data_IF_443702933009
#
_entry.id   IF_443702933009
#
_cell.length_a   1.000
_cell.length_b   1.000
_cell.length_c   1.000
_cell.angle_alpha   90.00
_cell.angle_beta   90.00
_cell.angle_gamma   90.00
#
_symmetry.space_group_name_H-M   'P 1'
#
loop_
_entity.id
_entity.type
_entity.pdbx_description
1 polymer ?
#
# COMPACT_ATOMS: atom_id res chain seq x y z
N UNK A 1 59.33 27.99 33.73
CA UNK A 1 58.72 27.56 32.69
C UNK A 1 57.54 26.59 33.80
N UNK A 2 56.53 26.99 34.06
CA UNK A 2 55.87 26.47 34.91
C UNK A 2 54.26 26.12 33.90
N UNK A 3 54.46 24.60 34.05
CA UNK A 3 53.11 23.76 33.27
C UNK A 3 52.11 23.60 34.19
N UNK A 4 51.02 24.16 33.97
CA UNK A 4 49.26 24.50 34.29
C UNK A 4 48.29 23.16 33.25
N UNK A 5 48.06 22.28 34.66
CA UNK A 5 47.11 21.50 33.71
C UNK A 5 46.42 22.02 34.55
N UNK A 6 44.79 22.37 33.66
CA UNK A 6 43.35 22.39 34.22
C UNK A 6 42.68 21.43 34.61
N UNK A 7 41.71 21.49 35.23
CA UNK A 7 41.17 20.36 36.13
C UNK A 7 40.53 20.11 34.70
N UNK A 8 40.07 18.27 34.48
CA UNK A 8 39.17 17.47 34.13
C UNK A 8 37.42 17.98 35.10
N UNK A 9 36.80 18.40 34.27
CA UNK A 9 35.44 18.93 34.69
C UNK A 9 34.41 17.32 34.36
N UNK A 10 33.94 17.10 35.71
CA UNK A 10 32.74 15.94 35.42
C UNK A 10 31.74 15.80 34.22
N UNK A 11 32.14 15.33 33.72
CA UNK A 11 31.07 14.97 32.29
C UNK A 11 29.73 14.29 32.66
N UNK A 12 28.56 14.77 32.80
CA UNK A 12 27.88 14.24 32.83
C UNK A 12 27.24 13.08 32.58
N UNK A 13 26.82 11.81 33.56
CA UNK A 13 26.26 10.21 33.18
C UNK A 13 25.51 10.91 32.16
N UNK A 14 25.40 9.66 30.84
CA UNK A 14 24.49 9.28 29.97
C UNK A 14 22.85 9.16 30.30
N UNK A 15 22.77 8.63 31.80
CA UNK A 15 21.63 8.15 32.59
C UNK A 15 20.96 9.39 33.16
N UNK A 16 21.30 10.32 32.65
CA UNK A 16 20.38 12.11 33.67
C UNK A 16 19.54 12.11 32.48
N UNK A 17 18.93 11.78 31.42
CA UNK A 17 17.97 12.26 30.35
C UNK A 17 16.64 11.63 30.13
N UNK A 18 16.48 10.69 31.24
CA UNK A 18 14.87 10.44 30.65
C UNK A 18 14.47 11.39 31.95
N UNK A 19 13.95 11.86 31.63
CA UNK A 19 13.23 13.79 32.66
C UNK A 19 11.91 12.78 31.89
N UNK A 20 10.83 12.50 33.42
CA UNK A 20 9.70 12.72 33.28
C UNK A 20 8.81 13.22 31.92
N UNK A 21 7.78 12.33 31.10
CA UNK A 21 7.26 12.62 30.32
C UNK A 21 6.00 13.05 31.10
N UNK A 22 5.71 14.62 31.21
CA UNK A 22 4.54 15.05 32.01
C UNK A 22 3.01 14.39 31.43
N UNK A 23 2.66 13.42 32.40
CA UNK A 23 1.83 12.85 32.62
C UNK A 23 0.10 13.04 32.59
N UNK A 24 0.00 14.50 32.12
CA UNK A 24 -1.13 15.08 32.06
C UNK A 24 -1.89 15.39 30.69
N UNK A 25 -2.67 14.54 30.37
CA UNK A 25 -4.01 15.31 29.36
C UNK A 25 -3.59 15.80 28.19
N UNK A 26 -2.95 15.22 27.45
CA UNK A 26 -2.49 15.45 25.79
C UNK A 26 -4.06 14.19 25.00
N UNK A 27 -4.93 14.65 25.31
CA UNK A 27 -5.85 14.01 23.68
C UNK A 27 -5.46 14.48 22.94
N UNK A 28 -4.19 13.41 21.72
CA UNK A 28 -3.60 13.61 21.14
C UNK A 28 -4.27 14.17 19.82
N UNK A 29 -4.63 15.24 19.51
CA UNK A 29 -5.29 15.54 18.38
C UNK A 29 -5.03 14.79 16.76
N UNK A 30 -6.04 14.53 16.32
CA UNK A 30 -6.00 13.77 15.18
C UNK A 30 -4.98 14.38 14.01
N UNK A 31 -3.98 14.27 13.57
CA UNK A 31 -3.46 14.52 12.43
C UNK A 31 -4.48 15.49 11.45
N UNK A 32 -4.23 16.69 11.19
CA UNK A 32 -4.85 17.28 10.11
C UNK A 32 -4.72 17.17 9.26
N UNK A 33 -3.91 16.89 8.64
CA UNK A 33 -3.25 16.43 7.02
C UNK A 33 -2.25 15.37 7.20
N UNK A 34 -1.70 14.37 5.99
CA UNK A 34 -0.80 13.65 5.43
C UNK A 34 0.54 13.93 6.45
N UNK A 35 0.92 15.28 5.85
CA UNK A 35 2.15 15.27 6.35
C UNK A 35 2.11 15.56 7.86
N UNK A 36 1.63 16.07 8.35
CA UNK A 36 1.70 15.76 10.07
C UNK A 36 1.62 14.67 10.42
N UNK A 37 0.73 13.45 9.71
CA UNK A 37 0.45 12.13 10.45
C UNK A 37 1.57 11.47 9.57
N UNK A 38 2.38 11.92 8.77
CA UNK A 38 3.65 10.96 8.49
C UNK A 38 5.04 11.53 9.35
N UNK A 39 4.74 12.76 9.83
CA UNK A 39 5.78 13.36 10.82
C UNK A 39 5.69 12.53 12.21
N UNK A 40 4.56 12.14 12.42
CA UNK A 40 3.99 11.26 14.04
C UNK A 40 4.48 10.14 13.65
N UNK A 41 4.47 9.50 12.48
CA UNK A 41 4.46 8.63 12.28
C UNK A 41 6.24 8.26 12.78
N UNK A 42 7.20 8.67 11.74
CA UNK A 42 8.51 8.91 11.82
C UNK A 42 8.64 9.47 13.60
N UNK A 43 8.48 9.76 14.10
CA UNK A 43 8.61 10.43 15.69
C UNK A 43 8.17 9.11 16.59
N UNK A 44 7.24 8.74 16.35
CA UNK A 44 6.73 7.55 17.15
C UNK A 44 7.97 6.39 16.89
N UNK A 45 8.18 6.07 15.71
CA UNK A 45 9.40 5.00 15.58
C UNK A 45 10.79 5.42 16.01
N UNK A 46 11.40 6.29 15.74
CA UNK A 46 12.47 7.40 16.57
C UNK A 46 12.67 7.06 17.92
N UNK A 47 11.13 7.25 18.63
CA UNK A 47 11.05 7.38 20.04
C UNK A 47 11.41 5.40 20.36
N UNK A 48 10.45 4.45 19.49
CA UNK A 48 10.68 3.14 19.60
C UNK A 48 11.87 2.09 19.51
N UNK A 49 13.03 3.27 18.55
CA UNK A 49 14.37 2.67 18.28
C UNK A 49 14.91 3.11 19.21
N UNK A 50 14.80 4.47 19.88
CA UNK A 50 15.88 5.20 21.07
C UNK A 50 15.69 4.60 22.46
N UNK A 51 14.22 3.93 22.36
CA UNK A 51 13.96 3.28 24.09
C UNK A 51 13.54 1.98 23.49
N UNK A 52 13.98 0.60 23.07
CA UNK A 52 13.61 -0.64 23.14
C UNK A 52 12.96 -1.26 23.87
N UNK A 53 13.53 -0.84 25.14
CA UNK A 53 13.14 -1.24 26.62
C UNK A 53 11.73 -0.38 26.95
N UNK A 54 11.19 0.23 26.10
CA UNK A 54 9.70 0.56 26.32
C UNK A 54 8.78 -0.17 26.29
N UNK A 55 9.03 -1.42 25.20
CA UNK A 55 7.86 -2.48 25.49
C UNK A 55 8.06 -3.36 26.32
N UNK A 56 9.26 -3.99 27.02
CA UNK A 56 9.47 -4.63 27.68
C UNK A 56 9.84 -4.23 29.51
N UNK A 57 10.45 -2.90 29.98
CA UNK A 57 10.63 -2.88 31.13
C UNK A 57 9.19 -2.26 32.32
N UNK A 58 8.74 -2.58 32.81
CA UNK A 58 7.55 -2.18 33.67
C UNK A 58 7.80 -0.60 34.29
N UNK A 59 8.71 -0.03 34.31
CA UNK A 59 8.65 1.47 34.60
C UNK A 59 8.49 2.29 33.40
N UNK A 60 8.23 2.07 31.83
CA UNK A 60 7.55 2.36 31.07
C UNK A 60 6.28 2.12 30.24
N UNK A 61 5.40 1.76 31.48
CA UNK A 61 3.64 1.47 31.59
C UNK A 61 3.06 2.76 31.12
N UNK A 62 3.49 3.73 31.33
CA UNK A 62 2.26 5.10 30.54
C UNK A 62 2.93 5.46 29.44
N UNK A 63 4.76 5.20 28.89
CA UNK A 63 5.08 5.47 27.96
C UNK A 63 4.57 4.59 26.57
N UNK A 64 4.15 2.92 27.23
CA UNK A 64 3.66 2.12 26.33
C UNK A 64 1.78 2.68 25.83
N UNK A 65 1.62 3.39 27.01
CA UNK A 65 0.06 3.74 26.65
C UNK A 65 -0.30 4.75 25.76
N UNK A 66 1.24 6.05 25.74
CA UNK A 66 1.36 7.00 25.01
C UNK A 66 1.19 6.81 23.69
N UNK A 67 2.58 5.81 23.06
CA UNK A 67 2.55 5.30 22.32
C UNK A 67 1.55 4.70 21.39
N UNK A 68 0.98 3.69 22.50
CA UNK A 68 -0.19 3.28 21.59
C UNK A 68 -1.39 3.56 21.07
N UNK A 69 -1.97 4.72 22.06
CA UNK A 69 -3.12 5.98 21.66
C UNK A 69 -2.37 6.72 20.55
N UNK A 70 -1.08 7.34 20.72
CA UNK A 70 -0.70 8.02 19.44
C UNK A 70 -0.78 7.06 18.11
N UNK A 71 0.07 5.45 18.34
CA UNK A 71 -0.52 5.45 17.33
C UNK A 71 -1.83 4.75 16.69
N UNK A 72 -2.72 4.84 17.75
CA UNK A 72 -4.10 4.42 16.95
C UNK A 72 -4.95 5.92 16.30
N UNK A 73 -4.26 7.17 16.47
CA UNK A 73 -4.72 8.34 16.26
C UNK A 73 -3.55 8.70 14.90
N UNK A 74 -2.97 8.08 14.99
CA UNK A 74 -2.19 8.65 12.87
C UNK A 74 -2.64 7.33 12.53
N UNK A 75 -3.34 6.10 13.00
CA UNK A 75 -3.31 4.93 12.04
C UNK A 75 -2.34 4.43 11.49
N UNK A 76 -0.88 4.34 12.56
CA UNK A 76 0.29 3.60 12.23
C UNK A 76 0.13 1.95 12.84
N UNK A 77 -1.00 1.20 11.98
CA UNK A 77 -1.77 0.08 12.33
C UNK A 77 -0.27 -1.02 13.24
N UNK A 78 1.30 -0.87 12.35
CA UNK A 78 1.77 -2.01 12.64
C UNK A 78 2.49 -1.69 14.00
N UNK A 79 2.92 -0.11 14.52
CA UNK A 79 2.77 0.47 15.45
C UNK A 79 1.80 0.07 16.70
N UNK A 80 0.66 0.51 16.36
CA UNK A 80 -0.12 0.17 17.26
C UNK A 80 -0.44 -1.43 17.76
N UNK A 81 -0.75 -2.11 16.71
CA UNK A 81 -0.46 -3.54 17.06
C UNK A 81 0.66 -3.87 17.82
N UNK A 82 2.07 -3.33 17.25
CA UNK A 82 3.29 -4.10 18.29
C UNK A 82 3.46 -3.54 19.44
N UNK A 83 2.83 -2.24 20.03
CA UNK A 83 2.72 -1.63 21.06
C UNK A 83 1.70 -1.92 22.06
N UNK A 84 0.63 -2.27 21.05
CA UNK A 84 -0.57 -2.64 21.71
C UNK A 84 -0.37 -4.94 22.33
N UNK A 85 0.45 -5.34 21.73
CA UNK A 85 0.51 -6.73 22.10
C UNK A 85 1.46 -6.72 23.26
N UNK A 86 2.40 -5.56 23.51
CA UNK A 86 3.41 -5.62 24.53
C UNK A 86 2.41 -4.78 25.77
N UNK A 87 1.19 -4.12 25.42
CA UNK A 87 0.85 -3.56 26.72
C UNK A 87 -0.58 -5.18 27.42
N UNK A 88 -0.19 -6.39 26.05
CA UNK A 88 -1.49 -7.51 26.34
C UNK A 88 -0.45 -7.95 27.21
N UNK A 89 0.69 -7.88 26.59
CA UNK A 89 1.57 -8.96 27.66
C UNK A 89 2.06 -8.83 28.79
N UNK A 90 2.06 -7.46 28.90
CA UNK A 90 2.30 -6.84 30.88
C UNK A 90 0.71 -6.64 31.78
N UNK A 91 -0.12 -7.11 30.74
CA UNK A 91 -1.29 -7.34 31.53
C UNK A 91 -2.09 -5.55 31.78
N UNK A 92 -1.71 -5.06 30.77
CA UNK A 92 -1.85 -3.13 31.05
C UNK A 92 -3.32 -3.28 29.99
N UNK A 93 -3.40 -3.88 29.07
CA UNK A 93 -5.15 -3.69 28.15
C UNK A 93 -5.94 -4.33 29.21
N UNK A 94 -7.33 -3.06 28.44
CA UNK A 94 -8.38 -3.65 28.98
C UNK A 94 -8.65 -4.51 27.69
N UNK A 95 -10.38 -4.60 27.46
CA UNK A 95 -11.47 -5.60 26.48
C UNK A 95 -11.51 -4.83 25.53
N UNK A 96 -11.17 -2.97 25.40
CA UNK A 96 -11.46 -2.43 24.63
C UNK A 96 -9.83 -2.08 23.87
N UNK A 97 -9.08 -2.01 24.63
CA UNK A 97 -7.94 -2.04 24.32
C UNK A 97 -7.47 -3.44 22.94
N UNK A 98 -7.98 -4.19 23.54
CA UNK A 98 -7.98 -5.64 22.68
C UNK A 98 -8.49 -5.40 21.41
N UNK A 99 -9.50 -4.92 21.06
CA UNK A 99 -10.55 -4.80 20.21
C UNK A 99 -9.48 -4.15 19.05
N UNK A 100 -8.91 -2.65 19.70
CA UNK A 100 -8.20 -1.76 18.72
C UNK A 100 -6.79 -2.64 18.41
N UNK A 101 -6.09 -3.66 19.32
CA UNK A 101 -5.10 -4.41 18.81
C UNK A 101 -5.65 -5.39 17.58
N UNK A 102 -6.84 -5.78 17.53
CA UNK A 102 -7.42 -6.54 16.67
C UNK A 102 -7.68 -5.84 15.53
N UNK A 103 -7.99 -4.91 15.24
CA UNK A 103 -8.66 -4.10 14.65
C UNK A 103 -6.57 -3.86 13.52
N UNK A 104 -6.08 -3.26 14.59
CA UNK A 104 -4.46 -3.07 14.18
C UNK A 104 -4.26 -4.55 13.43
N UNK A 105 -3.95 -5.44 14.00
CA UNK A 105 -3.72 -6.81 13.30
C UNK A 105 -4.53 -6.88 12.60
N UNK A 106 -5.55 -6.90 12.44
CA UNK A 106 -6.76 -7.16 10.73
C UNK A 106 -6.30 -6.11 9.85
N UNK A 107 -5.78 -4.83 9.96
CA UNK A 107 -5.57 -3.64 9.24
C UNK A 107 -4.32 -4.13 8.21
N UNK A 108 -3.12 -4.72 9.26
CA UNK A 108 -1.91 -5.52 8.27
C UNK A 108 -2.01 -7.04 8.04
N UNK A 109 -3.04 -7.31 7.47
CA UNK A 109 -3.13 -8.73 7.34
C UNK A 109 -2.77 -9.74 8.24
N UNK A 110 -2.86 -9.53 9.74
CA UNK A 110 -2.31 -10.53 10.90
C UNK A 110 -4.12 -10.90 10.94
N UNK A 111 -4.53 -11.88 10.01
CA UNK A 111 -6.00 -12.03 10.31
C UNK A 111 -6.16 -13.44 10.82
N UNK A 112 -5.44 -13.97 11.25
CA UNK A 112 -5.25 -14.96 12.27
C UNK A 112 -5.08 -14.37 13.73
N UNK A 113 -4.17 -13.77 14.35
CA UNK A 113 -3.78 -12.94 15.33
C UNK A 113 -4.97 -11.82 15.72
N UNK A 114 -5.84 -10.91 14.40
CA UNK A 114 -7.23 -10.28 14.85
C UNK A 114 -8.24 -11.28 15.64
N UNK A 115 -8.61 -12.25 14.44
CA UNK A 115 -9.81 -13.53 15.09
C UNK A 115 -9.28 -14.33 16.57
N UNK A 116 -8.03 -14.54 16.80
CA UNK A 116 -7.53 -15.13 18.04
C UNK A 116 -7.91 -13.89 19.18
N UNK A 117 -7.63 -12.81 18.84
CA UNK A 117 -7.71 -11.93 20.26
C UNK A 117 -9.02 -11.43 20.15
N UNK A 118 -9.83 -11.27 19.34
CA UNK A 118 -11.84 -11.53 19.18
C UNK A 118 -11.95 -12.36 19.89
N UNK A 119 -11.55 -13.67 20.16
CA UNK A 119 -12.04 -14.82 20.33
C UNK A 119 -11.96 -14.94 21.65
N UNK A 120 -10.62 -14.50 22.14
CA UNK A 120 -10.89 -14.16 23.48
C UNK A 120 -11.49 -13.18 24.53
N UNK A 121 -11.78 -12.32 23.60
CA UNK A 121 -12.82 -11.65 24.21
C UNK A 121 -14.21 -11.39 24.68
N UNK A 122 -14.11 -12.10 23.09
CA UNK A 122 -15.81 -12.45 23.49
C UNK A 122 -15.96 -13.89 24.10
N UNK A 123 -15.10 -14.60 24.86
CA UNK A 123 -15.00 -15.68 26.02
C UNK A 123 -14.95 -14.84 26.85
N UNK A 124 -14.12 -13.98 27.54
CA UNK A 124 -15.08 -13.35 28.65
C UNK A 124 -15.76 -12.72 28.38
N UNK A 125 -16.53 -11.81 27.66
CA UNK A 125 -17.41 -10.96 27.50
C UNK A 125 -18.17 -11.71 26.21
N UNK A 126 -19.28 -12.07 26.47
CA UNK A 126 -19.94 -12.63 25.21
C UNK A 126 -20.79 -11.17 24.04
N UNK A 127 -21.12 -10.60 24.83
CA UNK A 127 -21.80 -9.69 24.62
C UNK A 127 -20.81 -8.21 24.74
N UNK A 128 -19.53 -7.91 24.51
CA UNK A 128 -18.87 -6.63 24.13
C UNK A 128 -18.98 -6.44 22.62
N UNK A 129 -20.06 -5.45 22.40
CA UNK A 129 -20.36 -4.90 21.14
C UNK A 129 -19.70 -4.76 20.60
N UNK A 130 -18.03 -4.02 20.59
CA UNK A 130 -17.35 -3.50 19.48
C UNK A 130 -16.64 -5.22 18.87
N UNK A 131 -16.69 -6.00 19.94
CA UNK A 131 -15.95 -7.15 19.56
C UNK A 131 -17.04 -7.93 18.33
N UNK A 132 -17.79 -8.15 19.13
CA UNK A 132 -19.10 -8.78 18.05
C UNK A 132 -19.30 -8.10 16.96
N UNK A 133 -18.73 -7.14 16.65
CA UNK A 133 -18.82 -6.18 15.41
C UNK A 133 -17.75 -6.26 14.57
N UNK A 134 -16.54 -6.37 15.36
CA UNK A 134 -15.42 -7.12 14.41
C UNK A 134 -15.19 -7.71 13.74
N UNK A 135 -15.77 -8.97 14.75
CA UNK A 135 -15.54 -10.13 14.17
C UNK A 135 -16.50 -10.87 12.99
N UNK A 136 -17.75 -10.07 13.23
CA UNK A 136 -18.63 -10.30 12.00
C UNK A 136 -18.11 -9.77 10.71
N UNK A 137 -17.37 -8.56 11.06
CA UNK A 137 -16.94 -7.93 9.75
C UNK A 137 -15.48 -8.54 8.88
N UNK A 138 -14.30 -9.10 9.93
CA UNK A 138 -13.59 -10.01 9.90
C UNK A 138 -14.23 -11.46 9.36
N UNK A 139 -14.81 -12.08 9.12
CA UNK A 139 -15.63 -13.39 9.12
C UNK A 139 -16.01 -12.85 7.18
N UNK A 140 -17.28 -11.86 7.67
CA UNK A 140 -17.42 -11.66 5.60
C UNK A 140 -16.34 -11.33 4.92
N UNK A 141 -15.25 -10.30 5.50
CA UNK A 141 -14.77 -10.17 4.80
C UNK A 141 -13.90 -11.41 4.48
N UNK A 142 -13.18 -12.18 5.14
CA UNK A 142 -12.94 -13.42 4.63
C UNK A 142 -13.39 -14.08 4.17
N UNK A 143 -15.00 -14.30 4.11
CA UNK A 143 -15.87 -15.17 2.77
C UNK A 143 -15.71 -14.45 1.48
N UNK A 144 -15.46 -13.19 1.23
CA UNK A 144 -15.30 -12.40 0.28
C UNK A 144 -14.09 -12.83 -0.45
N UNK A 145 -12.88 -13.24 0.39
CA UNK A 145 -11.67 -13.54 -0.40
C UNK A 145 -11.45 -13.94 -1.11
N UNK A 146 -11.96 -15.29 -1.17
CA UNK A 146 -12.18 -16.87 -1.76
C UNK A 146 -11.66 -16.68 -3.08
N UNK A 147 -11.83 -15.36 -4.27
CA UNK A 147 -11.71 -14.99 -5.61
C UNK A 147 -10.22 -14.38 -5.56
N UNK A 148 -9.35 -14.01 -4.17
CA UNK A 148 -8.41 -13.17 -4.32
C UNK A 148 -7.14 -13.99 -4.27
N UNK A 149 -7.02 -15.29 -4.09
CA UNK A 149 -6.29 -16.41 -4.06
C UNK A 149 -5.18 -15.93 -2.89
N UNK A 150 -5.83 -15.50 -2.02
CA UNK A 150 -5.29 -14.99 -0.21
C UNK A 150 -4.11 -14.11 -0.15
N UNK A 151 -3.83 -13.72 0.74
CA UNK A 151 -2.77 -13.06 1.17
C UNK A 151 -1.71 -13.13 0.94
N UNK A 152 -1.12 -12.65 -0.16
CA UNK A 152 0.32 -12.98 -1.06
C UNK A 152 1.46 -11.54 0.21
N UNK A 153 2.62 -12.59 0.03
CA UNK A 153 3.33 -12.24 1.62
C UNK A 153 4.62 -12.44 0.93
N UNK A 154 5.97 -11.44 1.00
CA UNK A 154 7.36 -11.94 0.86
C UNK A 154 7.74 -11.38 2.33
N UNK A 155 7.55 -11.06 3.13
CA UNK A 155 8.05 -11.02 4.86
C UNK A 155 7.63 -9.38 5.14
N UNK A 156 8.19 -8.83 4.08
CA UNK A 156 8.37 -7.09 3.97
C UNK A 156 7.55 -6.35 3.47
N UNK A 157 6.87 -6.89 2.79
CA UNK A 157 5.53 -6.69 1.55
C UNK A 157 4.41 -7.38 1.39
N UNK A 158 3.17 -7.04 1.73
CA UNK A 158 1.90 -7.81 1.93
C UNK A 158 0.77 -6.99 0.65
N UNK A 159 0.44 -8.12 -0.02
CA UNK A 159 -1.03 -7.80 -1.02
C UNK A 159 -1.92 -8.63 -0.28
N UNK A 160 -3.00 -7.57 0.04
CA UNK A 160 -4.30 -8.05 0.84
C UNK A 160 -5.25 -7.79 0.03
N UNK A 161 -6.81 -8.20 -0.05
CA UNK A 161 -7.52 -8.07 -0.42
C UNK A 161 -8.15 -6.21 -0.31
N UNK A 162 -8.24 -5.80 -1.00
CA UNK A 162 -8.80 -4.43 -1.00
C UNK A 162 -10.25 -4.36 -0.24
N UNK A 163 -10.63 -4.46 0.91
CA UNK A 163 -12.03 -4.37 1.34
C UNK A 163 -12.40 -3.13 2.03
N UNK A 164 -13.84 -2.79 2.40
CA UNK A 164 -14.24 -1.63 2.87
C UNK A 164 -13.99 -0.89 4.15
N UNK A 165 -12.98 -1.87 4.85
CA UNK A 165 -12.43 -1.64 6.85
C UNK A 165 -11.59 -0.51 5.71
N UNK A 166 -10.48 -0.52 4.56
CA UNK A 166 -9.12 -0.09 4.24
C UNK A 166 -9.16 1.53 3.66
N UNK A 167 -10.79 2.11 4.15
CA UNK A 167 -11.10 3.34 3.33
C UNK A 167 -10.21 4.35 3.97
N UNK A 168 -9.92 4.74 5.24
CA UNK A 168 -9.54 5.68 6.09
C UNK A 168 -7.80 5.21 5.68
N UNK A 169 -7.05 4.56 5.17
CA UNK A 169 -5.97 4.04 4.72
C UNK A 169 -5.70 4.57 3.44
N UNK A 170 -6.73 4.37 2.33
CA UNK A 170 -6.59 4.31 0.80
C UNK A 170 -6.38 6.07 0.80
N UNK A 171 -7.63 6.77 1.69
CA UNK A 171 -7.77 8.29 1.92
C UNK A 171 -6.63 9.20 1.63
N UNK A 172 -5.59 8.99 2.87
CA UNK A 172 -4.63 9.10 3.30
C UNK A 172 -3.40 9.53 2.01
N UNK A 173 -3.68 8.43 1.55
CA UNK A 173 -2.49 8.43 -0.10
C UNK A 173 -3.66 9.39 -1.53
N UNK A 174 -5.04 9.05 -1.09
CA UNK A 174 -5.76 9.63 -2.33
C UNK A 174 -5.76 11.42 -2.49
N UNK A 175 -5.34 12.18 -1.49
CA UNK A 175 -5.48 13.53 -1.30
C UNK A 175 -4.35 14.13 -2.31
N UNK A 176 -3.75 13.39 -3.29
CA UNK A 176 -2.47 13.46 -4.20
C UNK A 176 -3.43 13.57 -5.55
N UNK A 177 -3.98 15.11 -6.06
CA UNK A 177 -4.32 14.98 -7.29
C UNK A 177 -3.58 14.95 -8.43
N UNK A 178 -2.40 14.53 -8.34
CA UNK A 178 -1.28 13.89 -9.71
C UNK A 178 -1.49 12.56 -9.20
N UNK A 179 -1.82 11.75 -8.52
CA UNK A 179 -1.83 10.55 -8.44
C UNK A 179 -3.46 10.01 -8.87
N UNK A 180 -4.49 11.04 -8.22
CA UNK A 180 -6.03 10.54 -9.63
C UNK A 180 -5.54 10.77 -10.84
N UNK A 181 -5.10 11.66 -10.89
CA UNK A 181 -4.91 12.39 -12.81
C UNK A 181 -4.33 10.77 -13.36
N UNK A 182 -3.20 10.35 -12.99
CA UNK A 182 -2.58 9.35 -13.60
C UNK A 182 -2.79 8.55 -13.12
N UNK A 183 -3.81 7.52 -12.01
CA UNK A 183 -4.43 6.25 -12.10
C UNK A 183 -5.88 6.35 -12.48
N UNK A 184 -6.21 6.91 -13.27
CA UNK A 184 -7.46 7.09 -13.58
C UNK A 184 -8.80 6.49 -12.60
N UNK A 185 -8.33 6.69 -11.40
CA UNK A 185 -9.42 6.54 -10.74
C UNK A 185 -10.78 7.79 -10.51
N UNK A 186 -11.93 7.07 -9.58
CA UNK A 186 -13.11 8.05 -9.51
C UNK A 186 -12.85 9.34 -8.42
N UNK A 187 -13.26 10.29 -8.99
CA UNK A 187 -13.69 11.28 -7.66
C UNK A 187 -14.38 10.82 -6.84
N UNK A 188 -14.29 10.39 -5.27
CA UNK A 188 -14.98 10.37 -4.76
C UNK A 188 -15.48 11.62 -3.79
N UNK A 189 -17.07 12.08 -3.83
CA UNK A 189 -17.29 13.07 -3.00
C UNK A 189 -17.59 12.46 -1.46
N UNK A 190 -17.77 11.62 -1.27
CA UNK A 190 -17.66 10.97 -0.36
C UNK A 190 -17.57 9.30 0.41
N UNK A 191 -17.54 8.77 1.31
CA UNK A 191 -17.50 7.47 1.75
C UNK A 191 -18.32 6.66 1.13
N UNK A 192 -19.23 6.85 1.06
CA UNK A 192 -20.43 6.02 0.21
C UNK A 192 -20.12 5.71 -1.22
N UNK A 193 -19.49 6.52 -1.97
CA UNK A 193 -19.12 6.42 -3.48
C UNK A 193 -17.92 5.66 -3.27
N UNK A 194 -16.90 5.80 -2.76
CA UNK A 194 -15.90 4.90 -2.29
C UNK A 194 -15.84 3.12 -2.03
N UNK A 195 -17.37 3.37 -1.18
CA UNK A 195 -18.23 1.73 -0.70
C UNK A 195 -18.40 0.98 -2.14
N UNK A 196 -19.13 2.16 -2.70
CA UNK A 196 -19.94 1.52 -4.13
C UNK A 196 -19.21 0.81 -4.93
N UNK A 197 -18.01 2.04 -5.36
CA UNK A 197 -17.26 1.50 -6.14
C UNK A 197 -16.47 0.64 -6.34
N UNK A 198 -15.87 -0.09 -4.57
CA UNK A 198 -15.26 -1.08 -4.44
C UNK A 198 -16.39 -2.54 -4.61
N UNK A 199 -17.70 -1.97 -4.34
CA UNK A 199 -18.80 -2.91 -4.28
C UNK A 199 -18.87 -3.25 -5.79
N UNK A 200 -18.80 -2.72 -6.95
CA UNK A 200 -18.63 -2.78 -8.23
C UNK A 200 -17.93 -3.42 -8.61
N UNK A 201 -16.44 -3.60 -8.38
CA UNK A 201 -15.31 -4.17 -8.49
C UNK A 201 -15.60 -5.56 -8.18
N UNK A 202 -15.89 -5.98 -6.61
CA UNK A 202 -16.45 -7.01 -6.70
C UNK A 202 -17.28 -8.15 -7.33
N UNK A 203 -18.51 -7.12 -7.57
CA UNK A 203 -19.57 -7.58 -8.35
C UNK A 203 -19.17 -8.15 -10.11
N UNK A 204 -18.10 -7.34 -10.41
CA UNK A 204 -17.57 -7.53 -11.33
C UNK A 204 -16.81 -8.59 -11.87
N UNK A 205 -16.02 -9.07 -10.32
CA UNK A 205 -15.25 -11.03 -10.34
C UNK A 205 -14.42 -11.47 -10.98
N UNK A 206 -14.41 -10.28 -11.88
CA UNK A 206 -12.91 -9.96 -13.21
C UNK A 206 -11.40 -9.48 -12.83
N UNK A 207 -11.84 -8.18 -11.56
CA UNK A 207 -10.56 -7.68 -10.79
C UNK A 207 -10.75 -8.10 -9.43
N UNK A 208 -8.60 -8.12 -9.40
CA UNK A 208 -8.53 -8.45 -8.07
C UNK A 208 -7.46 -7.30 -7.64
N UNK A 209 -8.14 -6.23 -6.65
CA UNK A 209 -7.76 -5.28 -6.08
C UNK A 209 -6.78 -5.72 -4.78
N UNK A 210 -5.68 -5.02 -4.72
CA UNK A 210 -4.97 -5.78 -3.63
C UNK A 210 -4.59 -4.10 -2.86
N UNK A 211 -4.77 -3.61 -1.63
CA UNK A 211 -3.74 -2.79 -0.82
C UNK A 211 -2.88 -3.39 -0.41
N UNK A 212 -1.28 -2.48 -0.99
CA UNK A 212 -0.12 -2.79 -0.59
C UNK A 212 0.45 -2.22 0.90
N UNK A 213 0.75 -3.54 2.19
CA UNK A 213 1.00 -3.10 3.15
C UNK A 213 2.54 -3.65 3.31
N UNK A 214 3.56 -2.55 3.74
CA UNK A 214 4.49 -2.97 4.42
C UNK A 214 4.43 -3.02 5.58
N UNK A 215 5.39 -3.98 5.91
CA UNK A 215 5.20 -4.24 7.63
C UNK A 215 5.99 -3.57 8.40
N UNK A 216 6.57 -2.39 8.34
CA UNK A 216 6.58 -1.27 9.17
C UNK A 216 5.82 0.06 8.71
N UNK A 217 5.61 0.45 7.49
CA UNK A 217 4.68 1.49 7.11
C UNK A 217 3.43 1.66 7.38
N UNK A 218 2.72 0.27 7.32
CA UNK A 218 1.55 0.11 6.99
C UNK A 218 1.03 0.14 5.61
N UNK A 219 -0.19 0.77 5.34
CA UNK A 219 -0.65 0.79 3.78
C UNK A 219 0.10 1.75 2.96
N UNK A 220 0.60 1.40 1.58
CA UNK A 220 1.53 2.36 0.71
C UNK A 220 1.67 2.44 -0.13
N UNK A 221 -0.10 1.76 -0.88
CA UNK A 221 -0.43 2.08 -2.25
C UNK A 221 -1.58 0.98 -2.79
N UNK A 222 -1.54 0.93 -3.81
CA UNK A 222 -2.11 -0.38 -4.29
C UNK A 222 -2.08 -0.86 -5.48
N UNK A 223 -2.14 -2.55 -5.36
CA UNK A 223 -1.82 -2.91 -7.45
C UNK A 223 -3.54 -3.64 -7.41
N UNK A 224 -3.52 -3.25 -8.87
CA UNK A 224 -4.74 -4.31 -9.33
C UNK A 224 -4.54 -5.37 -10.57
N UNK A 225 -5.26 -6.10 -10.88
CA UNK A 225 -5.16 -6.97 -11.53
C UNK A 225 -6.62 -7.29 -12.91
N UNK A 226 -7.04 -6.84 -13.69
CA UNK A 226 -8.36 -7.35 -14.39
C UNK A 226 -8.13 -8.45 -15.05
N UNK A 227 -8.41 -9.43 -14.86
CA UNK A 227 -8.12 -10.77 -15.83
C UNK A 227 -9.56 -11.23 -16.56
N UNK A 228 -9.21 -11.87 -17.85
CA UNK A 228 -10.44 -12.53 -18.52
C UNK A 228 -9.28 -13.77 -19.49
N UNK A 229 -9.27 -14.71 -19.80
CA UNK A 229 -9.34 -16.07 -20.66
C UNK A 229 -7.28 -15.74 -20.50
N UNK A 230 -7.07 -16.01 -19.11
CA UNK A 230 -5.70 -15.69 -19.11
C UNK A 230 -4.94 -14.86 -19.37
N UNK A 231 -5.61 -13.87 -19.95
CA UNK A 231 -4.80 -12.40 -19.90
C UNK A 231 -4.89 -11.25 -18.83
N UNK A 232 -3.99 -10.41 -18.61
CA UNK A 232 -4.52 -9.93 -17.37
C UNK A 232 -3.83 -8.10 -17.99
N UNK A 233 -4.72 -7.25 -17.15
CA UNK A 233 -4.48 -5.50 -17.27
C UNK A 233 -3.96 -4.93 -15.90
N UNK A 234 -2.55 -5.42 -16.11
CA UNK A 234 -2.23 -4.62 -14.88
C UNK A 234 -2.17 -3.02 -14.64
N UNK A 235 -1.96 -2.67 -13.23
CA UNK A 235 -2.08 -1.40 -12.82
C UNK A 235 -1.43 -0.99 -10.88
N UNK A 236 -1.29 -0.03 -10.80
CA UNK A 236 -0.60 0.32 -9.77
C UNK A 236 -0.17 1.32 -9.27
N UNK A 237 -0.70 2.07 -7.47
CA UNK A 237 -0.13 3.07 -6.99
C UNK A 237 0.67 3.21 -5.87
N UNK A 238 1.06 4.28 -6.15
CA UNK A 238 2.04 4.21 -4.82
C UNK A 238 2.09 5.64 -4.47
N UNK A 239 1.76 5.70 -2.55
CA UNK A 239 1.41 6.65 -1.79
C UNK A 239 2.72 7.83 -2.15
N UNK A 240 2.44 9.38 -1.95
CA UNK A 240 3.52 9.80 -2.34
C UNK A 240 4.90 9.79 -2.02
N UNK A 241 4.80 9.54 0.13
CA UNK A 241 6.07 9.40 0.77
C UNK A 241 6.66 8.16 0.47
N UNK A 242 6.02 7.05 0.10
CA UNK A 242 6.55 5.88 -0.77
C UNK A 242 7.02 5.74 -2.35
N UNK A 243 6.82 6.63 -2.51
CA UNK A 243 7.55 6.70 -4.30
C UNK A 243 8.89 6.60 -4.13
N UNK A 244 9.62 5.90 -5.42
CA UNK A 244 11.10 6.00 -5.53
C UNK A 244 12.18 4.94 -4.72
N UNK A 245 10.88 4.11 -3.65
CA UNK A 245 11.43 3.25 -2.42
C UNK A 245 11.58 1.63 -3.29
N UNK A 246 11.13 1.75 -4.61
CA UNK A 246 11.24 0.16 -5.21
C UNK A 246 9.92 -0.63 -4.58
N UNK A 247 9.14 0.06 -3.97
CA UNK A 247 7.61 -0.95 -3.69
C UNK A 247 6.91 -1.35 -4.39
N UNK A 248 6.30 -0.39 -5.68
CA UNK A 248 5.73 -0.42 -7.01
C UNK A 248 6.29 -1.13 -7.53
N UNK A 249 7.38 -1.73 -8.13
CA UNK A 249 7.98 -2.78 -8.91
C UNK A 249 7.52 -4.49 -8.59
N UNK A 250 8.05 -4.14 -6.41
CA UNK A 250 8.18 -5.56 -5.70
C UNK A 250 6.50 -6.36 -5.77
N UNK A 251 6.35 -5.62 -5.69
CA UNK A 251 4.77 -5.44 -5.48
C UNK A 251 3.93 -6.10 -6.51
N UNK A 252 4.33 -5.22 -8.15
CA UNK A 252 3.70 -6.05 -9.45
C UNK A 252 4.77 -7.32 -9.30
N UNK A 253 6.11 -7.43 -9.02
CA UNK A 253 6.35 -8.81 -9.31
C UNK A 253 5.47 -10.03 -8.50
N UNK A 254 5.54 -9.81 -7.51
CA UNK A 254 4.36 -10.63 -6.46
C UNK A 254 3.12 -10.68 -6.99
N UNK A 255 2.27 -10.21 -7.90
CA UNK A 255 1.46 -10.23 -8.00
C UNK A 255 0.97 -10.88 -9.65
N UNK A 256 2.31 -10.63 -9.96
CA UNK A 256 2.27 -11.52 -11.62
C UNK A 256 2.97 -12.62 -11.53
N UNK A 257 3.64 -12.89 -11.03
CA UNK A 257 3.68 -14.53 -10.27
C UNK A 257 2.77 -15.53 -9.33
N UNK A 258 2.36 -14.78 -8.71
CA UNK A 258 1.00 -15.08 -7.90
C UNK A 258 -0.24 -15.74 -9.27
N UNK A 259 -0.43 -14.70 -9.99
CA UNK A 259 -1.46 -14.67 -11.08
C UNK A 259 -0.86 -15.63 -11.78
N UNK A 260 -0.16 -15.98 -12.95
CA UNK A 260 0.71 -16.88 -13.35
C UNK A 260 0.57 -18.29 -12.92
N UNK A 261 1.21 -18.18 -11.65
CA UNK A 261 1.48 -19.73 -11.17
C UNK A 261 0.01 -20.30 -10.40
N UNK A 262 -0.95 -19.33 -9.96
CA UNK A 262 -2.12 -19.91 -9.19
C UNK A 262 -3.63 -19.44 -10.13
N UNK A 263 -3.56 -18.45 -10.76
CA UNK A 263 -4.73 -18.48 -12.05
C UNK A 263 -4.38 -18.63 -13.39
N UNK A 264 -3.16 -18.95 -13.59
CA UNK A 264 -3.31 -19.11 -15.18
C UNK A 264 -3.15 -17.83 -16.41
N UNK A 265 -2.57 -17.14 -15.37
CA UNK A 265 -2.41 -15.95 -16.47
C UNK A 265 -1.11 -16.34 -17.16
N UNK A 266 -1.64 -16.02 -18.80
CA UNK A 266 -0.53 -16.38 -19.78
C UNK A 266 0.23 -15.38 -19.78
N UNK A 267 -0.20 -14.09 -19.71
CA UNK A 267 0.34 -12.60 -20.52
C UNK A 267 -0.13 -11.34 -19.67
N UNK A 268 0.19 -10.39 -19.20
CA UNK A 268 -0.28 -8.94 -19.18
C UNK A 268 0.38 -8.26 -19.25
N UNK A 269 -0.58 -6.90 -19.94
CA UNK A 269 -0.52 -5.94 -20.40
C UNK A 269 -0.79 -5.05 -19.53
N UNK A 270 0.18 -3.70 -19.34
CA UNK A 270 -0.17 -2.17 -18.99
C UNK A 270 -0.12 -1.01 -19.79
N UNK A 271 -0.95 -0.64 -19.46
CA UNK A 271 -0.27 1.38 -19.95
C UNK A 271 -0.13 1.97 -18.87
N UNK A 272 0.48 3.14 -19.64
CA UNK A 272 0.89 3.78 -19.02
C UNK A 272 1.38 5.50 -19.70
N UNK A 273 1.34 6.35 -19.23
CA UNK A 273 1.09 7.61 -20.14
C UNK A 273 2.40 8.36 -20.32
N UNK A 274 2.74 8.63 -21.57
CA UNK A 274 4.03 8.56 -21.94
C UNK A 274 5.12 9.53 -21.45
N UNK A 275 4.38 10.60 -20.73
CA UNK A 275 4.71 11.28 -19.64
C UNK A 275 4.99 11.03 -18.19
N UNK A 276 4.71 9.78 -17.93
CA UNK A 276 5.07 9.12 -16.74
C UNK A 276 5.93 8.11 -16.63
N UNK A 277 6.99 9.08 -16.77
CA UNK A 277 8.45 8.31 -16.84
C UNK A 277 9.03 7.57 -15.70
N UNK A 278 7.88 7.85 -14.33
CA UNK A 278 8.55 6.71 -13.15
C UNK A 278 7.42 5.52 -13.04
N UNK A 279 6.33 5.75 -13.82
CA UNK A 279 6.00 4.08 -14.00
C UNK A 279 6.33 3.32 -15.19
N UNK A 280 6.79 4.20 -16.18
CA UNK A 280 8.04 3.13 -17.36
C UNK A 280 8.89 2.43 -16.57
N UNK A 281 9.46 3.56 -16.22
CA UNK A 281 11.02 2.93 -15.44
C UNK A 281 10.70 1.90 -14.38
N UNK A 282 9.01 1.84 -13.38
CA UNK A 282 8.56 0.89 -12.21
C UNK A 282 8.31 -1.08 -13.23
N UNK A 283 7.47 -0.17 -14.30
CA UNK A 283 6.78 -1.50 -15.18
C UNK A 283 8.30 -2.43 -15.91
N UNK A 284 9.02 -1.06 -16.11
CA UNK A 284 10.25 -2.12 -16.98
C UNK A 284 11.39 -2.82 -16.41
N UNK A 285 10.96 -2.08 -14.55
CA UNK A 285 12.04 -2.99 -13.49
C UNK A 285 11.05 -4.52 -13.31
N UNK A 286 9.92 -4.32 -13.51
CA UNK A 286 9.55 -6.05 -13.40
C UNK A 286 8.82 -6.72 -14.55
N UNK A 287 9.46 -6.29 -15.61
CA UNK A 287 9.46 -6.75 -17.25
C UNK A 287 8.76 -6.73 -17.89
N UNK A 288 7.74 -5.45 -17.77
CA UNK A 288 7.38 -5.20 -19.14
C UNK A 288 8.23 -4.32 -20.13
N UNK A 289 7.79 -4.77 -21.01
CA UNK A 289 8.33 -4.22 -22.43
C UNK A 289 7.11 -3.25 -23.86
N UNK A 290 7.92 -2.58 -24.08
CA UNK A 290 6.68 -2.01 -25.14
C UNK A 290 6.24 -2.41 -26.36
N UNK A 291 4.96 -2.81 -26.57
CA UNK A 291 4.37 -3.52 -27.92
C UNK A 291 4.33 -2.38 -29.12
N UNK A 292 5.30 -1.57 -29.13
CA UNK A 292 4.99 -0.78 -29.83
C UNK A 292 3.46 0.16 -30.15
N UNK A 293 2.46 0.14 -29.60
CA UNK A 293 1.00 -0.05 -30.43
C UNK A 293 0.92 1.27 -29.03
N UNK A 294 0.74 2.62 -30.04
CA UNK A 294 0.37 3.71 -29.51
C UNK A 294 -1.15 3.42 -28.85
N UNK A 295 -1.42 3.84 -27.80
CA UNK A 295 -3.10 4.18 -27.31
C UNK A 295 -3.25 5.67 -27.33
N UNK A 296 -4.20 6.08 -28.40
CA UNK A 296 -4.57 7.76 -28.16
C UNK A 296 -5.74 7.79 -27.86
N UNK A 297 -6.12 8.45 -27.01
CA UNK A 297 -7.42 9.20 -26.63
C UNK A 297 -7.95 10.25 -27.09
N UNK A 298 -9.09 11.07 -27.98
CA UNK A 298 -9.13 12.09 -28.21
C UNK A 298 -9.25 13.07 -26.96
N UNK A 299 -8.35 14.19 -27.02
CA UNK A 299 -8.39 15.06 -26.45
C UNK A 299 -7.68 14.58 -25.08
N UNK A 300 -7.07 13.34 -24.84
CA UNK A 300 -6.31 13.31 -23.61
C UNK A 300 -4.14 12.92 -24.56
N UNK A 301 -3.48 13.25 -23.27
CA UNK A 301 -2.20 12.28 -23.30
C UNK A 301 -2.15 11.31 -24.06
N UNK A 302 -0.84 10.53 -25.23
CA UNK A 302 -0.85 9.69 -25.74
C UNK A 302 0.07 8.67 -24.33
N UNK A 303 -0.45 7.04 -24.52
CA UNK A 303 -0.13 6.32 -23.31
C UNK A 303 0.27 5.22 -24.63
N UNK A 304 1.55 4.63 -23.75
CA UNK A 304 1.60 3.16 -23.86
C UNK A 304 1.51 2.30 -23.76
N UNK A 305 1.13 0.61 -24.92
CA UNK A 305 1.15 -0.30 -23.79
C UNK A 305 2.35 -0.83 -23.79
N UNK A 306 2.22 -1.82 -22.66
CA UNK A 306 3.48 -2.62 -22.57
C UNK A 306 2.95 -4.02 -22.38
N UNK A 307 3.48 -4.97 -22.35
CA UNK A 307 3.60 -6.17 -22.19
C UNK A 307 4.73 -7.71 -21.33
N UNK A 308 4.23 -8.06 -20.75
CA UNK A 308 4.55 -9.00 -19.60
C UNK A 308 3.93 -10.72 -19.99
N UNK A 309 5.07 -11.52 -19.91
CA UNK A 309 6.31 -11.97 -19.83
C UNK A 309 6.99 -11.07 -20.70
N UNK A 310 7.77 -11.46 -21.57
CA UNK A 310 9.27 -10.86 -22.50
C UNK A 310 8.21 -11.89 -23.74
N UNK A 311 7.31 -11.42 -24.88
CA UNK A 311 6.75 -12.29 -25.91
C UNK A 311 7.14 -11.57 -26.82
N UNK A 312 8.30 -12.14 -27.62
CA UNK A 312 8.47 -11.17 -29.18
C UNK A 312 7.21 -11.50 -29.65
N UNK A 313 7.13 -10.58 -30.56
CA UNK A 313 5.77 -10.60 -31.82
C UNK A 313 4.50 -9.70 -31.20
N UNK A 314 3.95 -9.63 -32.34
CA UNK A 314 2.58 -8.85 -32.38
C UNK A 314 1.70 -8.51 -31.79
N UNK A 315 1.15 -7.99 -31.04
CA UNK A 315 -0.69 -8.10 -30.50
C UNK A 315 -1.09 -8.86 -31.69
N UNK A 316 -1.50 -10.49 -31.05
CA UNK A 316 -2.55 -11.08 -31.77
C UNK A 316 -3.80 -10.57 -31.53
N UNK A 317 -4.60 -10.84 -32.13
CA UNK A 317 -6.63 -10.79 -32.63
C UNK A 317 -6.95 -11.39 -30.66
N UNK A 318 -6.58 -12.41 -30.21
CA UNK A 318 -6.90 -12.75 -28.68
C UNK A 318 -6.80 -11.62 -27.99
N UNK A 319 -5.49 -10.71 -27.66
CA UNK A 319 -5.22 -10.03 -27.14
C UNK A 319 -5.88 -8.30 -27.66
N UNK A 320 -5.72 -8.40 -28.35
CA UNK A 320 -7.16 -7.29 -29.07
C UNK A 320 -8.36 -7.21 -28.51
N UNK A 321 -9.05 -8.53 -28.61
CA UNK A 321 -10.16 -9.31 -28.03
C UNK A 321 -10.21 -8.72 -26.27
N UNK A 322 -9.31 -9.27 -25.82
CA UNK A 322 -9.01 -9.05 -24.51
C UNK A 322 -9.29 -7.42 -23.94
N UNK A 323 -8.32 -6.32 -24.56
CA UNK A 323 -8.18 -5.19 -24.74
C UNK A 323 -9.54 -4.38 -24.97
N UNK A 324 -10.18 -5.00 -25.91
CA UNK A 324 -11.86 -4.32 -26.03
C UNK A 324 -12.92 -4.47 -24.91
N UNK A 325 -12.76 -5.69 -24.52
CA UNK A 325 -13.38 -6.49 -23.17
C UNK A 325 -12.89 -5.88 -21.88
N UNK A 326 -11.80 -5.28 -21.82
CA UNK A 326 -11.26 -4.96 -20.71
C UNK A 326 -11.85 -3.14 -20.76
N UNK A 327 -11.68 -2.41 -21.85
CA UNK A 327 -12.13 -1.26 -22.00
C UNK A 327 -13.76 -1.14 -22.06
N UNK A 328 -14.55 -2.02 -22.78
CA UNK A 328 -15.78 -1.73 -22.43
C UNK A 328 -16.14 -1.87 -21.15
N UNK A 329 -15.44 -2.48 -19.92
CA UNK A 329 -15.79 -2.83 -18.66
C UNK A 329 -15.11 -1.45 -17.92
N UNK A 330 -14.23 -1.09 -18.33
CA UNK A 330 -13.83 -0.24 -17.38
C UNK A 330 -13.72 1.49 -17.88
N UNK A 331 -13.82 1.53 -19.24
CA UNK A 331 -13.58 2.63 -19.92
C UNK A 331 -12.11 3.17 -20.07
N UNK A 332 -11.11 2.29 -19.68
CA UNK A 332 -10.01 2.45 -19.46
C UNK A 332 -8.79 2.34 -20.62
N UNK A 333 -9.43 2.29 -21.56
CA UNK A 333 -8.30 1.75 -22.68
C UNK A 333 -8.55 2.56 -24.30
N UNK A 334 -10.07 3.03 -24.54
CA UNK A 334 -10.39 3.60 -25.50
C UNK A 334 -9.70 3.07 -26.85
N UNK A 335 -9.92 1.78 -27.06
CA UNK A 335 -8.56 1.09 -28.12
C UNK A 335 -9.33 1.62 -29.46
N UNK A 336 -8.26 2.22 -30.60
CA UNK A 336 -9.08 2.29 -31.89
C UNK A 336 -9.16 0.76 -32.59
N UNK A 337 -9.49 0.92 -33.50
CA UNK A 337 -9.94 -0.74 -34.27
C UNK A 337 -8.31 -0.57 -35.07
N UNK A 338 -7.50 -1.09 -35.24
CA UNK A 338 -6.53 -2.15 -35.76
C UNK A 338 -6.21 -1.24 -37.32
N UNK A 339 -7.14 -1.39 -37.97
CA UNK A 339 -7.13 -0.50 -39.07
C UNK A 339 -7.15 1.43 -39.24
N UNK A 340 -7.11 1.96 -38.15
CA UNK A 340 -6.92 3.14 -37.73
C UNK A 340 -5.47 3.06 -37.79
N UNK A 341 -4.96 2.56 -36.73
CA UNK A 341 -3.12 3.21 -36.34
C UNK A 341 -2.65 2.26 -37.68
N UNK A 342 -2.72 1.61 -38.47
CA UNK A 342 -1.81 1.37 -39.51
C UNK A 342 -2.18 2.83 -40.48
N UNK A 343 -3.09 3.41 -40.72
CA UNK A 343 -3.16 4.74 -41.59
C UNK A 343 -2.77 6.04 -40.37
N UNK A 344 -2.14 5.82 -38.97
CA UNK A 344 -1.95 6.60 -38.45
C UNK A 344 -0.20 6.61 -38.38
N UNK A 345 0.27 5.48 -37.94
CA UNK A 345 1.28 4.74 -38.09
C UNK A 345 2.32 5.26 -39.53
N UNK A 346 1.60 5.47 -40.89
CA UNK A 346 2.36 5.38 -41.77
C UNK A 346 2.30 7.05 -41.85
N UNK A 347 1.87 8.00 -41.24
CA UNK A 347 1.83 9.20 -40.76
C UNK A 347 2.97 9.81 -39.95
N UNK A 348 3.60 9.23 -39.11
CA UNK A 348 4.43 9.26 -38.14
C UNK A 348 5.88 8.75 -37.82
N UNK A 349 6.08 8.23 -38.88
CA UNK A 349 7.87 7.32 -39.32
C UNK A 349 8.86 8.54 -39.24
N UNK A 350 9.06 9.01 -38.04
CA UNK A 350 10.19 10.47 -37.97
C UNK A 350 10.52 10.70 -36.91
N UNK A 351 10.32 9.72 -35.94
CA UNK A 351 10.92 10.09 -34.44
C UNK A 351 11.70 9.19 -34.21
N UNK A 352 13.16 10.00 -34.06
CA UNK A 352 14.61 8.89 -33.51
C UNK A 352 14.31 8.10 -32.47
N UNK A 353 14.74 6.77 -32.20
CA UNK A 353 15.24 5.60 -31.15
C UNK A 353 16.07 6.02 -30.32
N UNK A 354 16.34 6.99 -29.79
CA UNK A 354 17.79 7.52 -28.96
C UNK A 354 17.54 8.39 -27.98
N UNK A 355 16.59 7.85 -27.02
CA UNK A 355 16.44 8.40 -25.51
C UNK A 355 16.30 7.44 -24.25
N UNK A 356 16.66 6.36 -24.41
CA UNK A 356 16.75 5.19 -23.27
C UNK A 356 17.85 4.44 -22.80
N UNK A 357 19.23 5.24 -22.78
CA UNK A 357 20.55 5.06 -22.30
C UNK A 357 21.16 6.36 -21.73
N UNK A 358 21.34 5.77 -20.52
CA UNK A 358 22.86 6.62 -19.97
C UNK A 358 22.25 8.09 -18.67
N UNK A 359 21.40 7.36 -17.71
CA UNK A 359 22.20 8.48 -16.64
C UNK A 359 22.64 7.37 -15.36
N UNK A 360 23.93 7.35 -15.46
CA UNK A 360 24.50 6.73 -14.26
C UNK A 360 24.27 7.58 -12.76
N UNK A 361 23.44 6.88 -11.69
CA UNK A 361 23.23 7.22 -10.80
C UNK A 361 24.32 7.26 -9.87
N UNK A 362 24.63 8.26 -9.25
CA UNK A 362 25.41 8.55 -8.09
C UNK A 362 25.21 7.58 -6.61
N UNK A 363 26.08 7.23 -5.66
CA UNK A 363 26.16 6.03 -4.85
C UNK A 363 25.02 6.39 -3.91
N UNK A 364 24.53 5.56 -3.11
CA UNK A 364 23.27 4.96 -2.28
C UNK A 364 24.37 4.79 -1.26
N UNK A 365 23.69 6.11 -0.02
CA UNK A 365 24.10 5.51 1.11
C UNK A 365 22.54 5.35 1.30
N UNK A 366 22.57 4.58 2.48
CA UNK A 366 21.85 4.55 3.22
C UNK A 366 21.65 2.72 3.96
#
# INVERSE_FOLDING_TARGET
>A
MQDQRAPVGDMPSPHAAVRDVPDESIRLAVPDNSEQRTARMIALRECLRSTPDALVAERFRSTRRHLFLDALACDDWPCAFHVGLALRAHGESDMSDACHIALAAWRIGETAAAADILRQVLLCEPHHREAVSLSAALHAWYASCDLSGGLIDDGELRLQALGHHHIDDFRWHYDDPAMIDLCCLPDFEDDADWHAWLDEIHEAGDQALFGLWHRYWGFVGCVSLIMHAGLGLYYYWIGRDFRGLGFGPRAGRLLLEQAQAAWGMRACYAKVYAHNAPSLRGLSKIGFQPTGVPIMRPGQAPEHLLRWPEACGDVGEEAWSFLKHVDRATHVLSVHARSDVSALVGSMASIPATQLASESLPGSIL
#
